data_IF_076211935162
#
_entry.id   IF_076211935162
#
_cell.length_a   1.000
_cell.length_b   1.000
_cell.length_c   1.000
_cell.angle_alpha   90.00
_cell.angle_beta   90.00
_cell.angle_gamma   90.00
#
_symmetry.space_group_name_H-M   'P 1'
#
loop_
_entity.id
_entity.type
_entity.pdbx_description
1 polymer ?
#
# COMPACT_ATOMS: atom_id res chain seq x y z
N UNK A 1 -4.26 1.82 6.61
CA UNK A 1 -5.25 1.80 5.51
C UNK A 1 -5.62 3.24 5.40
N UNK A 2 -5.67 4.49 6.24
CA UNK A 2 -6.18 5.50 5.54
C UNK A 2 -5.03 6.50 5.29
N UNK A 3 -3.89 6.19 5.14
CA UNK A 3 -2.95 6.51 4.21
C UNK A 3 -2.48 6.24 2.19
N UNK A 4 -3.03 5.48 2.66
CA UNK A 4 -3.72 4.64 0.80
C UNK A 4 -4.55 5.34 0.33
N UNK A 5 -5.70 5.10 0.98
CA UNK A 5 -6.99 6.62 0.95
C UNK A 5 -6.46 8.27 -0.01
N UNK A 6 -5.80 8.74 1.49
CA UNK A 6 -5.01 9.90 0.88
C UNK A 6 -4.02 10.06 -0.04
N UNK A 7 -3.17 9.17 -0.66
CA UNK A 7 -2.64 8.63 -1.62
C UNK A 7 -3.63 9.15 -3.00
N UNK A 8 -4.41 8.30 -3.12
CA UNK A 8 -5.52 8.27 -4.16
C UNK A 8 -5.85 9.37 -4.05
N UNK A 9 -6.60 10.32 -3.34
CA UNK A 9 -7.09 11.25 -3.26
C UNK A 9 -6.33 12.19 -4.02
N UNK A 10 -4.47 12.68 -3.55
CA UNK A 10 -3.56 13.48 -3.79
C UNK A 10 -3.10 12.97 -5.04
N UNK A 11 -3.60 11.57 -5.77
CA UNK A 11 -3.51 11.04 -7.12
C UNK A 11 -4.65 11.90 -8.01
N UNK A 12 -5.33 11.71 -7.87
CA UNK A 12 -7.13 12.44 -8.25
C UNK A 12 -7.14 14.00 -8.44
N UNK A 13 -6.58 14.52 -7.70
CA UNK A 13 -6.08 16.15 -7.69
C UNK A 13 -4.76 16.53 -8.85
N UNK A 14 -3.82 15.51 -9.19
CA UNK A 14 -2.46 15.85 -10.10
C UNK A 14 -3.52 15.48 -11.47
N UNK A 15 -4.08 14.61 -11.72
CA UNK A 15 -4.73 14.43 -12.88
C UNK A 15 -5.81 15.38 -13.33
N UNK A 16 -6.59 15.91 -12.15
CA UNK A 16 -7.63 17.42 -12.36
C UNK A 16 -6.43 18.26 -12.83
N UNK A 17 -5.20 18.56 -12.37
CA UNK A 17 -4.16 19.72 -12.42
C UNK A 17 -3.32 19.57 -13.57
N UNK A 18 -3.55 17.82 -14.50
CA UNK A 18 -2.67 17.53 -15.74
C UNK A 18 -3.71 17.62 -17.07
N UNK A 19 -5.13 17.76 -16.37
CA UNK A 19 -6.43 18.37 -17.38
C UNK A 19 -6.31 19.58 -17.80
N UNK A 20 -6.51 20.01 -16.29
CA UNK A 20 -6.43 21.87 -16.61
C UNK A 20 -5.53 22.40 -17.21
N UNK A 21 -3.83 21.61 -17.04
CA UNK A 21 -2.82 22.06 -18.31
C UNK A 21 -2.87 21.85 -19.04
N UNK A 22 -4.12 20.56 -19.89
CA UNK A 22 -3.99 20.12 -21.42
C UNK A 22 -4.71 21.04 -21.97
N UNK A 23 -5.38 21.75 -21.26
CA UNK A 23 -6.58 23.10 -21.64
C UNK A 23 -5.65 24.43 -21.99
N UNK A 24 -4.40 24.26 -21.75
CA UNK A 24 -3.59 25.78 -21.83
C UNK A 24 -3.00 25.87 -23.37
N UNK A 25 -2.80 26.83 -23.40
CA UNK A 25 -2.46 26.47 -24.75
C UNK A 25 -0.11 26.05 -24.64
N UNK A 26 -0.22 25.18 -25.72
CA UNK A 26 1.01 24.38 -25.95
C UNK A 26 2.22 25.32 -25.15
N UNK A 27 3.27 24.86 -24.23
CA UNK A 27 4.06 25.52 -24.58
C UNK A 27 5.21 25.19 -23.19
N UNK A 28 6.14 25.59 -23.40
CA UNK A 28 7.59 25.10 -22.58
C UNK A 28 7.64 24.75 -20.92
N UNK A 29 6.64 25.78 -20.14
CA UNK A 29 6.37 25.78 -18.85
C UNK A 29 4.85 24.65 -18.63
N UNK A 30 4.04 24.64 -19.64
CA UNK A 30 3.13 23.35 -19.64
C UNK A 30 3.90 21.96 -20.38
N UNK A 31 4.57 21.59 -20.79
CA UNK A 31 5.89 20.32 -20.83
C UNK A 31 6.44 20.34 -19.85
N UNK A 32 6.90 21.28 -18.78
CA UNK A 32 7.61 21.04 -17.69
C UNK A 32 7.03 20.55 -16.43
N UNK A 33 5.44 20.81 -16.49
CA UNK A 33 4.47 20.99 -15.31
C UNK A 33 4.10 19.39 -15.85
N UNK A 34 3.83 19.47 -17.23
CA UNK A 34 3.34 18.01 -17.18
C UNK A 34 4.33 16.65 -17.02
N UNK A 35 5.31 16.90 -17.17
CA UNK A 35 6.37 16.34 -17.13
C UNK A 35 6.66 16.13 -14.92
N UNK A 36 6.62 16.86 -14.69
CA UNK A 36 7.04 17.15 -13.25
C UNK A 36 5.63 16.63 -12.62
N UNK A 37 4.41 16.54 -12.70
CA UNK A 37 3.00 15.56 -12.60
C UNK A 37 3.49 14.63 -12.88
N UNK A 38 3.45 14.08 -13.81
CA UNK A 38 3.62 12.74 -13.78
C UNK A 38 4.60 12.45 -13.55
N UNK A 39 6.28 12.72 -13.39
CA UNK A 39 6.76 11.83 -12.33
C UNK A 39 6.34 11.83 -10.64
N UNK A 40 5.80 12.73 -10.22
CA UNK A 40 5.10 12.83 -8.90
C UNK A 40 4.12 11.46 -8.83
N UNK A 41 3.81 11.43 -10.30
CA UNK A 41 2.40 10.17 -10.04
C UNK A 41 3.28 8.97 -10.15
N UNK A 42 4.22 8.97 -10.79
CA UNK A 42 5.18 7.49 -10.79
C UNK A 42 5.27 7.28 -9.48
N UNK A 43 6.21 8.07 -8.62
CA UNK A 43 6.79 7.63 -7.74
C UNK A 43 5.65 7.71 -6.51
N UNK A 44 4.17 8.44 -6.50
CA UNK A 44 3.38 7.54 -5.57
C UNK A 44 2.74 6.30 -6.03
N UNK A 45 2.67 5.83 -7.16
CA UNK A 45 2.26 4.69 -7.37
C UNK A 45 3.02 3.97 -6.80
N UNK A 46 4.35 3.74 -7.07
CA UNK A 46 5.24 3.27 -6.35
C UNK A 46 5.02 3.08 -5.61
N UNK A 47 5.59 4.02 -4.68
CA UNK A 47 5.30 4.10 -3.06
C UNK A 47 3.95 3.45 -2.67
N UNK A 48 2.91 3.72 -3.03
CA UNK A 48 1.90 2.77 -2.66
C UNK A 48 1.87 1.16 -2.96
N UNK A 49 2.33 0.66 -3.97
CA UNK A 49 2.53 -0.41 -4.47
C UNK A 49 3.06 -1.17 -3.45
N UNK A 50 4.66 -0.43 -2.58
CA UNK A 50 5.61 -1.22 -2.01
C UNK A 50 4.79 -1.43 -0.58
N UNK A 51 4.08 -0.26 0.11
CA UNK A 51 3.15 -0.32 1.23
C UNK A 51 2.10 -1.22 1.00
N UNK A 52 1.21 -1.56 0.15
CA UNK A 52 0.45 -2.56 -0.33
C UNK A 52 1.29 -3.94 -0.31
N UNK A 53 2.54 -4.12 -0.68
CA UNK A 53 3.12 -5.48 -0.87
C UNK A 53 3.65 -5.82 0.76
N UNK A 54 4.62 -4.70 1.50
CA UNK A 54 4.28 -4.46 3.05
C UNK A 54 3.21 -4.96 3.62
N UNK A 55 2.02 -5.15 3.33
CA UNK A 55 0.97 -5.09 4.11
C UNK A 55 0.42 -6.56 3.52
N UNK A 56 0.57 -6.70 2.69
CA UNK A 56 0.15 -7.97 2.20
C UNK A 56 1.62 -9.65 2.70
N UNK A 57 2.39 -9.03 3.13
CA UNK A 57 3.06 -9.95 3.33
C UNK A 57 3.23 -9.93 5.36
N UNK A 58 2.64 -8.97 5.81
CA UNK A 58 2.57 -8.80 6.83
C UNK A 58 1.50 -9.92 7.15
N UNK A 59 0.44 -9.49 6.62
CA UNK A 59 -0.77 -10.82 6.53
C UNK A 59 -0.69 -11.63 6.52
N UNK A 60 0.25 -12.48 4.99
CA UNK A 60 0.68 -13.46 4.94
C UNK A 60 1.57 -14.67 6.26
N UNK A 61 2.25 -13.33 6.81
CA UNK A 61 3.25 -13.90 7.78
C UNK A 61 1.99 -14.28 9.38
N UNK A 62 0.92 -13.39 9.40
CA UNK A 62 0.22 -13.61 10.56
C UNK A 62 -0.80 -14.90 10.29
N UNK A 63 -1.15 -15.03 8.96
CA UNK A 63 -2.16 -16.07 8.65
C UNK A 63 -1.22 -17.45 8.84
N UNK A 64 0.09 -17.11 8.45
CA UNK A 64 0.81 -18.50 8.53
C UNK A 64 1.32 -18.77 9.76
N UNK A 65 1.38 -18.05 10.97
CA UNK A 65 1.61 -17.89 12.24
C UNK A 65 0.04 -18.79 13.19
N UNK A 66 -1.44 -18.36 12.69
CA UNK A 66 -2.48 -18.88 12.71
C UNK A 66 -2.75 -20.24 12.28
N UNK A 67 -2.14 -20.34 11.10
CA UNK A 67 -1.91 -21.73 10.58
C UNK A 67 -1.00 -22.78 11.13
N UNK A 68 -0.01 -22.74 11.83
CA UNK A 68 1.00 -23.50 12.49
C UNK A 68 0.40 -23.33 13.87
N UNK A 69 -0.63 -24.40 14.10
CA UNK A 69 -1.07 -24.99 15.86
C UNK A 69 0.23 -24.88 17.09
N UNK A 70 0.13 -24.02 17.99
CA UNK A 70 1.17 -23.45 18.57
C UNK A 70 1.56 -25.18 19.15
N UNK A 71 3.01 -25.68 18.55
CA UNK A 71 3.14 -26.75 18.72
C UNK A 71 3.34 -26.67 20.33
N UNK A 72 2.42 -27.62 21.42
CA UNK A 72 2.31 -27.62 22.44
C UNK A 72 3.60 -28.70 23.43
N UNK A 73 4.66 -27.67 24.20
CA UNK A 73 5.54 -28.32 24.80
C UNK A 73 5.40 -29.63 25.11
N UNK A 74 6.43 -29.98 24.84
CA UNK A 74 6.20 -31.76 25.25
C UNK A 74 5.91 -32.18 26.64
N UNK A 75 6.14 -30.96 27.72
CA UNK A 75 5.66 -31.44 29.11
C UNK A 75 4.41 -30.83 29.45
N UNK A 76 3.50 -30.74 28.52
CA UNK A 76 1.70 -30.45 28.88
C UNK A 76 1.79 -31.81 30.33
N UNK A 77 1.20 -31.47 31.34
CA UNK A 77 1.05 -32.56 32.35
C UNK A 77 0.01 -33.35 31.61
N UNK A 78 -0.29 -34.85 32.02
CA UNK A 78 -1.54 -34.95 31.12
C UNK A 78 -2.72 -34.82 31.98
N UNK A 79 -4.25 -35.00 31.47
CA UNK A 79 -4.76 -34.14 32.79
C UNK A 79 -5.62 -36.13 33.64
N UNK A 80 -5.23 -36.18 34.59
CA UNK A 80 -4.90 -36.76 35.79
C UNK A 80 -6.66 -37.02 35.73
N UNK A 81 -7.23 -38.06 35.43
CA UNK A 81 -8.57 -38.97 35.24
C UNK A 81 -9.10 -39.49 37.16
N UNK A 82 -9.50 -38.28 37.32
CA UNK A 82 -9.79 -39.65 38.97
C UNK A 82 -10.94 -39.90 39.06
N UNK A 83 -10.93 -41.24 39.02
CA UNK A 83 -12.48 -42.02 39.08
C UNK A 83 -12.13 -42.99 40.69
#
# INVERSE_FOLDING_TARGET
MAIAVAALGDAVHRLVLLDQLAHQPPGPRRTAATSAAHRALLQRINSARAQLNGAARQLRTAADSVARPAAVPPNAPAPSRTR
#
